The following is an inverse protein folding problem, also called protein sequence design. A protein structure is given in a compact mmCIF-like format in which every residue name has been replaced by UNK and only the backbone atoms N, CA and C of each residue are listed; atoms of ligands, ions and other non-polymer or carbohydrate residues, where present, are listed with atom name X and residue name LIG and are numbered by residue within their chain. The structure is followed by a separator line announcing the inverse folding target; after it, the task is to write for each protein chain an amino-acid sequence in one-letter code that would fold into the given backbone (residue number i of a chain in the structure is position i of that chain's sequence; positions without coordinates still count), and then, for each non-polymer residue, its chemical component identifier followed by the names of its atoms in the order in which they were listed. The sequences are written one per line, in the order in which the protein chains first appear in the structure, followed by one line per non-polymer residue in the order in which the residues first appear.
data_IF_909712250919
#
_entry.id   IF_909712250919
#
_cell.length_a   1.000
_cell.length_b   1.000
_cell.length_c   1.000
_cell.angle_alpha   90.00
_cell.angle_beta   90.00
_cell.angle_gamma   90.00
#
_symmetry.space_group_name_H-M   'P 1'
#
loop_
_entity.id
_entity.type
_entity.pdbx_description
1 polymer ?
#
# COMPACT_ATOMS: atom_id res chain seq x y z
N UNK A 1 -9.87 -14.93 -16.58
CA UNK A 1 -9.44 -13.71 -15.47
C UNK A 1 -10.15 -13.40 -14.57
N UNK A 2 -9.81 -12.60 -13.06
CA UNK A 2 -11.14 -12.98 -12.06
C UNK A 2 -10.31 -11.69 -11.64
N UNK A 3 -11.24 -10.32 -11.13
CA UNK A 3 -10.35 -9.13 -10.64
C UNK A 3 -11.02 -9.27 -8.85
N UNK A 4 -10.01 -8.98 -8.31
CA UNK A 4 -10.39 -8.95 -6.64
C UNK A 4 -9.99 -7.88 -5.98
N UNK A 5 -11.12 -7.27 -5.39
CA UNK A 5 -10.56 -6.07 -4.52
C UNK A 5 -10.45 -6.63 -3.02
N UNK A 6 -9.10 -6.31 -2.54
CA UNK A 6 -8.84 -5.95 -0.98
C UNK A 6 -8.70 -4.64 -0.16
N UNK A 7 -8.92 -4.43 0.71
CA UNK A 7 -8.79 -3.65 1.88
C UNK A 7 -8.62 -3.85 2.62
N UNK A 8 -7.25 -2.46 3.16
CA UNK A 8 -6.50 -2.88 4.48
C UNK A 8 -6.86 -1.06 5.34
N UNK A 9 -7.32 -1.32 6.44
CA UNK A 9 -6.87 -0.10 7.31
C UNK A 9 -5.61 -0.17 8.16
N UNK A 10 -5.32 0.54 8.10
CA UNK A 10 -3.78 1.09 9.24
C UNK A 10 -4.10 2.39 9.86
N UNK A 11 -3.79 1.87 11.50
CA UNK A 11 -4.14 3.21 12.48
C UNK A 11 -2.22 3.72 13.30
N UNK A 12 -2.38 4.29 13.33
CA UNK A 12 -0.85 5.00 13.93
C UNK A 12 -1.49 6.08 14.96
N UNK A 13 -1.36 5.61 16.46
CA UNK A 13 -1.49 6.06 17.80
C UNK A 13 -0.07 6.97 18.27
N UNK A 14 -0.10 7.53 18.42
CA UNK A 14 0.92 9.02 19.16
C UNK A 14 1.71 9.16 17.96
N UNK A 15 1.66 8.75 16.83
CA UNK A 15 2.60 9.21 15.70
C UNK A 15 3.64 10.61 15.75
N UNK A 16 2.59 11.69 16.12
CA UNK A 16 3.77 12.81 16.49
C UNK A 16 4.29 12.85 17.15
N UNK A 17 4.41 11.91 18.86
CA UNK A 17 5.58 12.01 19.54
C UNK A 17 6.28 11.00 19.49
N UNK A 18 6.21 10.31 18.28
CA UNK A 18 7.46 9.93 17.93
C UNK A 18 8.23 9.67 16.96
N UNK A 19 7.57 10.91 16.16
CA UNK A 19 8.39 12.00 15.13
C UNK A 19 9.05 12.69 15.82
N UNK A 20 8.48 13.15 17.15
CA UNK A 20 9.00 14.48 17.90
C UNK A 20 10.30 13.59 18.87
N UNK A 21 10.52 12.16 19.04
CA UNK A 21 11.59 11.83 19.69
C UNK A 21 11.96 11.21 18.76
N UNK A 22 11.86 11.23 17.64
CA UNK A 22 12.86 10.87 16.30
C UNK A 22 14.17 12.20 16.04
N UNK A 23 15.74 12.02 16.50
CA UNK A 23 16.20 12.60 16.20
C UNK A 23 16.05 13.70 15.02
N UNK A 24 16.14 14.77 14.37
CA UNK A 24 16.58 15.19 13.18
C UNK A 24 17.68 14.04 12.63
N UNK A 25 18.33 13.90 12.60
CA UNK A 25 18.48 13.09 11.45
C UNK A 25 18.73 11.34 11.96
N UNK A 26 17.50 10.99 12.17
CA UNK A 26 17.06 9.41 12.07
C UNK A 26 15.25 9.28 11.66
N UNK A 27 16.01 8.40 10.55
CA UNK A 27 14.61 8.32 9.72
C UNK A 27 14.13 6.70 10.21
N UNK A 28 12.91 6.95 10.27
CA UNK A 28 11.94 5.53 10.81
C UNK A 28 10.95 4.91 9.48
N UNK A 29 11.48 4.12 9.25
CA UNK A 29 10.52 3.34 8.39
C UNK A 29 9.63 2.62 9.17
N UNK A 30 8.24 2.44 9.02
CA UNK A 30 7.03 1.51 9.45
C UNK A 30 6.36 0.79 8.58
N UNK A 31 6.55 -0.62 8.71
CA UNK A 31 5.08 -0.89 7.49
C UNK A 31 4.75 -2.03 8.23
N UNK A 32 3.19 -1.84 7.57
CA UNK A 32 2.09 -2.32 7.77
C UNK A 32 2.51 -4.26 8.05
N UNK A 33 1.42 -4.83 8.85
CA UNK A 33 0.97 -6.47 8.84
C UNK A 33 0.67 -6.65 7.04
N UNK A 34 1.18 -7.78 6.57
CA UNK A 34 0.80 -8.09 5.41
C UNK A 34 -0.83 -8.74 5.03
N UNK A 35 -1.14 -7.48 4.04
CA UNK A 35 -2.60 -8.24 4.08
C UNK A 35 -2.89 -8.71 2.30
N UNK A 36 -3.40 -9.71 2.53
CA UNK A 36 -4.15 -9.94 1.07
C UNK A 36 -5.49 -10.25 0.78
N UNK A 37 -5.92 -10.87 -0.07
CA UNK A 37 -7.40 -11.59 -0.45
C UNK A 37 -7.04 -12.60 0.00
N UNK A 38 -8.55 -13.34 1.01
CA UNK A 38 -8.89 -14.75 1.11
C UNK A 38 -9.15 -15.52 -0.42
N UNK A 39 -9.77 -15.25 -0.91
CA UNK A 39 -9.50 -15.88 -2.21
C UNK A 39 -8.33 -15.89 -3.07
N UNK A 40 -6.91 -15.18 -2.75
CA UNK A 40 -5.95 -15.21 -3.53
C UNK A 40 -4.95 -14.89 -2.49
N UNK A 41 -4.71 -15.94 -1.61
CA UNK A 41 -3.19 -15.50 -0.61
C UNK A 41 -2.19 -15.74 -0.86
N UNK A 42 -1.64 -16.05 -1.84
CA UNK A 42 -0.66 -16.32 -2.33
C UNK A 42 -0.08 -14.82 -2.39
N UNK A 43 -0.81 -13.91 -2.87
CA UNK A 43 -0.37 -12.42 -3.62
C UNK A 43 -1.05 -11.59 -2.48
N UNK A 44 -0.28 -10.29 -1.65
CA UNK A 44 -0.31 -10.12 -0.62
C UNK A 44 0.49 -8.15 -1.00
N UNK A 45 0.17 -7.11 0.31
CA UNK A 45 0.63 -5.90 0.17
C UNK A 45 1.09 -5.99 1.35
N UNK A 46 1.95 -4.78 1.37
CA UNK A 46 2.54 -4.37 2.46
C UNK A 46 2.29 -2.84 2.50
N UNK A 47 1.59 -1.69 3.24
CA UNK A 47 1.70 -0.49 3.26
C UNK A 47 2.72 -0.15 4.38
N UNK A 48 3.84 0.97 3.37
CA UNK A 48 4.74 1.51 3.86
C UNK A 48 4.63 2.93 4.35
N UNK A 49 5.53 3.80 5.64
CA UNK A 49 5.55 4.71 6.08
C UNK A 49 6.66 5.18 6.03
N UNK A 50 7.10 5.99 5.40
CA UNK A 50 8.39 6.59 6.04
C UNK A 50 8.66 8.48 6.60
N UNK A 51 9.14 7.96 7.76
CA UNK A 51 9.38 9.29 8.36
C UNK A 51 10.69 9.90 8.38
N UNK A 52 11.32 10.71 7.54
CA UNK A 52 12.20 11.30 7.74
C UNK A 52 12.30 12.93 7.36
N UNK A 53 13.20 13.85 6.62
CA UNK A 53 12.88 15.19 5.82
C UNK A 53 11.35 15.16 5.61
N UNK A 54 10.79 14.43 4.76
CA UNK A 54 9.31 14.37 4.24
C UNK A 54 8.71 12.89 4.69
N UNK A 55 7.23 13.07 4.89
CA UNK A 55 6.87 11.77 5.20
C UNK A 55 6.39 11.22 3.82
N UNK A 56 6.84 9.85 3.14
CA UNK A 56 6.21 9.45 1.74
C UNK A 56 5.47 8.07 2.68
N UNK A 57 4.50 7.89 2.02
CA UNK A 57 3.69 6.58 1.99
C UNK A 57 3.66 6.12 0.65
N UNK A 58 3.82 4.46 0.81
CA UNK A 58 3.86 3.55 -0.63
C UNK A 58 3.27 2.06 -0.33
N UNK A 59 2.84 1.09 -1.36
CA UNK A 59 2.74 0.13 -1.32
C UNK A 59 3.48 -0.90 -1.66
N UNK A 60 4.12 -2.23 -1.12
CA UNK A 60 4.65 -2.87 -1.72
C UNK A 60 3.69 -4.20 -1.96
N UNK A 61 4.22 -4.89 -3.02
CA UNK A 61 3.36 -6.25 -3.66
C UNK A 61 4.12 -7.30 -3.26
N UNK A 62 3.91 -8.67 -2.37
CA UNK A 62 4.10 -9.14 -1.41
C UNK A 62 3.70 -10.34 -2.03
N UNK A 63 4.57 -11.62 -3.00
CA UNK A 63 3.58 -12.70 -3.53
C UNK A 63 4.87 -13.14 -4.43
N UNK A 64 4.13 -14.61 -5.24
CA UNK A 64 5.52 -15.77 -4.98
C UNK A 64 6.48 -15.73 -5.68
N UNK A 65 8.07 -16.09 -5.00
CA UNK A 65 8.68 -15.69 -5.07
C UNK A 65 9.13 -15.95 -6.99
N UNK A 66 8.23 -17.10 -7.69
CA UNK A 66 8.53 -16.93 -9.09
C UNK A 66 7.52 -16.62 -10.15
N UNK A 67 6.94 -15.39 -9.41
CA UNK A 67 6.60 -13.77 -9.57
C UNK A 67 7.33 -12.99 -10.23
N UNK A 68 7.96 -12.68 -9.57
CA UNK A 68 9.22 -11.72 -9.61
C UNK A 68 9.36 -11.15 -10.83
N UNK A 69 8.55 -11.93 -11.95
CA UNK A 69 8.06 -10.63 -13.07
C UNK A 69 7.00 -10.94 -13.53
N UNK A 70 5.95 -11.85 -12.68
CA UNK A 70 4.18 -12.28 -13.17
C UNK A 70 3.63 -10.94 -12.37
N UNK A 71 3.00 -10.77 -13.91
CA UNK A 71 2.55 -9.04 -14.66
C UNK A 71 0.87 -9.22 -13.94
N UNK A 72 0.63 -8.66 -12.61
CA UNK A 72 -0.27 -8.64 -11.47
C UNK A 72 -0.71 -7.05 -12.31
N UNK A 73 -1.75 -7.23 -13.50
CA UNK A 73 -2.29 -5.53 -12.98
C UNK A 73 -3.14 -5.14 -12.27
N UNK A 74 -2.42 -4.47 -11.12
CA UNK A 74 -2.88 -3.75 -9.93
C UNK A 74 -2.97 -2.27 -10.30
N UNK A 75 -4.34 -2.24 -9.23
CA UNK A 75 -4.60 -0.53 -9.21
C UNK A 75 -5.19 -0.97 -7.69
N UNK A 76 -4.44 0.64 -7.06
CA UNK A 76 -4.55 1.31 -5.54
C UNK A 76 -5.10 2.11 -5.63
N UNK A 77 -5.68 2.68 -4.61
CA UNK A 77 -5.85 4.06 -3.66
C UNK A 77 -5.74 3.78 -2.32
N UNK A 78 -4.48 4.62 -2.08
CA UNK A 78 -4.32 5.06 -0.72
C UNK A 78 -4.53 6.43 -0.24
N UNK A 79 -5.80 6.39 0.94
CA UNK A 79 -6.34 7.52 1.37
C UNK A 79 -5.60 7.50 3.02
N UNK A 80 -5.82 8.80 3.94
CA UNK A 80 -5.60 9.73 4.36
C UNK A 80 -7.06 9.89 5.23
N UNK A 81 -7.42 9.91 6.59
CA UNK A 81 -8.51 10.94 7.14
C UNK A 81 -8.24 12.73 7.90
N UNK A 82 -9.00 12.91 6.94
CA UNK A 82 -8.87 14.18 7.23
C UNK A 82 -10.41 14.97 8.16
N UNK A 83 -10.60 15.39 8.82
CA UNK A 83 -11.24 16.03 9.42
C UNK A 83 -12.79 15.14 9.59
N UNK A 84 -12.36 13.70 9.29
CA UNK A 84 -13.11 13.20 9.35
C UNK A 84 -14.18 12.59 7.68
N UNK A 85 -13.07 12.93 6.87
CA UNK A 85 -13.56 12.58 5.37
C UNK A 85 -12.05 11.57 4.80
N UNK A 86 -12.39 11.27 3.76
CA UNK A 86 -11.22 10.44 3.22
C UNK A 86 -10.59 11.16 1.99
N UNK A 87 -9.17 11.64 1.78
CA UNK A 87 -8.44 12.12 1.00
C UNK A 87 -7.50 11.07 0.75
N UNK A 88 -7.68 10.95 -0.88
CA UNK A 88 -6.43 10.34 -1.47
C UNK A 88 -5.69 10.63 -1.64
N UNK A 89 -4.29 10.08 -0.96
CA UNK A 89 -3.21 10.56 -0.84
C UNK A 89 -2.25 9.62 -2.13
N UNK A 90 -2.26 8.76 -2.26
CA UNK A 90 -1.49 8.28 -3.70
C UNK A 90 -2.96 7.17 -4.21
N UNK A 91 -2.80 7.21 -5.50
CA UNK A 91 -3.41 6.31 -6.43
C UNK A 91 -2.86 5.86 -8.01
N UNK A 92 -3.03 4.98 -8.37
CA UNK A 92 -2.60 4.54 -9.44
C UNK A 92 -3.14 3.82 -10.38
N UNK A 93 -3.44 4.44 -11.20
CA UNK A 93 -5.12 3.79 -12.29
C UNK A 93 -4.44 2.31 -13.10
N UNK A 94 -3.46 2.74 -13.59
CA UNK A 94 -3.08 1.48 -14.55
C UNK A 94 -2.05 1.80 -14.92
N UNK A 95 -0.93 0.39 -14.50
CA UNK A 95 0.03 0.20 -15.56
C UNK A 95 0.99 -0.26 -14.61
N UNK A 96 2.11 -1.32 -15.03
CA UNK A 96 3.24 -1.28 -13.94
C UNK A 96 4.30 -0.49 -13.06
N UNK A 97 4.40 -0.51 -12.17
CA UNK A 97 4.84 0.18 -11.62
C UNK A 97 5.96 -1.09 -10.74
N UNK A 98 7.37 -0.31 -9.48
CA UNK A 98 8.17 -0.75 -9.24
C UNK A 98 7.25 -2.09 -7.93
N UNK A 99 7.14 -3.00 -7.88
CA UNK A 99 6.41 -3.69 -6.97
C UNK A 99 6.86 -3.35 -5.81
N UNK A 100 8.19 -3.13 -5.61
CA UNK A 100 8.70 -2.67 -4.16
C UNK A 100 8.24 -1.33 -3.96
N UNK A 101 7.88 -0.26 -4.45
CA UNK A 101 7.56 1.25 -4.10
C UNK A 101 6.74 1.51 -4.93
N UNK A 102 5.19 1.12 -4.97
CA UNK A 102 4.01 1.42 -5.71
C UNK A 102 3.55 2.32 -5.16
N UNK A 103 2.89 3.07 -5.89
CA UNK A 103 2.36 4.69 -5.46
C UNK A 103 2.93 5.37 -4.22
N UNK A 104 4.79 5.45 -4.76
CA UNK A 104 5.70 6.04 -3.98
C UNK A 104 5.11 8.32 -3.68
N UNK A 105 4.22 8.45 -2.49
CA UNK A 105 3.80 9.77 -2.27
C UNK A 105 4.50 10.35 -1.59
N UNK A 106 4.73 11.36 -1.60
CA UNK A 106 5.20 12.83 -0.14
C UNK A 106 4.10 13.26 0.27
N UNK A 107 4.01 13.04 1.78
CA UNK A 107 2.62 13.71 2.27
C UNK A 107 2.74 14.81 3.38
N UNK A 108 2.03 15.82 3.27
CA UNK A 108 2.28 16.56 4.32
C UNK A 108 1.70 16.35 5.50
N UNK A 109 2.46 15.45 6.89
CA UNK A 109 1.95 14.35 7.67
C UNK A 109 0.75 14.86 8.82
N UNK A 110 1.43 16.71 8.94
CA UNK A 110 0.39 17.34 9.98
C UNK A 110 -0.69 17.47 9.37
N UNK A 111 -0.65 17.62 7.97
CA UNK A 111 -1.77 17.76 7.81
C UNK A 111 -3.57 16.65 7.60
N UNK A 112 -3.04 15.81 8.27
CA UNK A 112 -3.75 13.96 8.10
C UNK A 112 -3.77 13.80 10.01
N UNK A 113 -2.15 13.93 10.44
CA UNK A 113 -2.55 14.13 12.22
C UNK A 113 -3.68 14.61 12.70
N UNK A 114 -4.69 13.97 13.60
CA UNK A 114 -5.91 14.45 14.16
C UNK A 114 -5.13 15.03 15.34
N UNK A 115 -5.91 15.68 16.34
CA UNK A 115 -5.86 16.07 17.79
C UNK A 115 -4.45 15.48 18.77
N UNK A 116 -5.14 14.33 18.32
CA UNK A 116 -4.27 13.21 19.23
C UNK A 116 -2.47 13.08 18.90
N UNK A 117 -2.22 13.54 17.62
CA UNK A 117 -0.99 13.06 16.81
C UNK A 117 -1.90 11.52 16.00
N UNK A 118 -2.82 11.19 15.88
CA UNK A 118 -3.23 9.62 15.36
C UNK A 118 -2.97 10.07 13.85
N UNK A 119 -2.64 8.82 12.90
CA UNK A 119 -2.60 8.75 11.86
C UNK A 119 -3.67 7.56 11.17
N UNK A 120 -4.76 7.93 10.41
CA UNK A 120 -5.65 6.71 9.72
C UNK A 120 -5.40 6.42 8.63
N UNK A 121 -4.64 5.29 7.95
CA UNK A 121 -4.54 5.21 6.26
C UNK A 121 -5.95 4.13 6.08
N UNK A 122 -6.36 4.13 5.03
CA UNK A 122 -6.80 2.98 3.87
C UNK A 122 -6.22 3.14 2.98
N UNK A 123 -6.15 1.59 2.18
CA UNK A 123 -5.64 1.06 0.74
C UNK A 123 -6.46 0.06 0.51
N UNK A 124 -7.21 0.52 -0.94
CA UNK A 124 -7.74 -0.04 -1.36
C UNK A 124 -6.81 -0.70 -2.43
N UNK A 125 -6.90 -2.18 -2.78
CA UNK A 125 -5.87 -2.67 -3.95
C UNK A 125 -6.73 -3.74 -5.16
N UNK A 126 -6.96 -3.37 -6.17
CA UNK A 126 -7.47 -3.90 -6.69
C UNK A 126 -6.94 -4.28 -8.05
N UNK A 127 -6.64 -5.98 -8.17
CA UNK A 127 -5.70 -6.90 -9.20
C UNK A 127 -6.63 -7.54 -9.70
N UNK A 128 -6.01 -8.11 -11.05
CA UNK A 128 -6.41 -9.24 -11.95
C UNK A 128 -5.59 -10.29 -11.27
N UNK A 129 -6.32 -11.46 -11.02
CA UNK A 129 -5.98 -12.97 -11.02
C UNK A 129 -5.76 -13.61 -12.23
N UNK A 130 -4.14 -14.11 -12.92
CA UNK A 130 -4.04 -14.85 -14.25
C UNK A 130 -4.14 -16.16 -13.18
N UNK A 131 -5.11 -16.76 -13.30
CA UNK A 131 -5.20 -18.08 -13.20
C UNK A 131 -4.34 -19.19 -14.68
N UNK A 132 -2.81 -18.65 -14.05
CA UNK A 132 -1.62 -19.40 -14.82
C UNK A 132 -1.60 -20.58 -15.35
N UNK A 133 -2.30 -20.95 -14.57
CA UNK A 133 -2.65 -23.44 -14.68
C UNK A 133 -3.33 -23.43 -15.89
N UNK A 134 -4.24 -22.71 -15.78
CA UNK A 134 -5.80 -22.35 -17.18
C UNK A 134 -5.19 -21.18 -18.30
N UNK A 135 -5.06 -20.46 -17.98
CA UNK A 135 -4.64 -19.44 -19.31
C UNK A 135 -3.04 -20.16 -20.35
N UNK A 136 -2.21 -20.69 -19.50
CA UNK A 136 -1.55 -21.07 -20.58
C UNK A 136 -1.93 -22.81 -21.19
N UNK A 137 -2.52 -23.35 -20.72
CA UNK A 137 -3.33 -24.40 -21.29
C UNK A 137 -4.46 -24.12 -22.64
N UNK A 138 -5.03 -22.40 -22.83
CA UNK A 138 -5.56 -22.47 -23.51
C UNK A 138 -5.13 -21.47 -24.76
N UNK A 139 -3.75 -20.97 -24.80
CA UNK A 139 -2.75 -20.74 -25.43
C UNK A 139 -2.21 -21.63 -26.60
N UNK A 140 -2.30 -22.57 -26.22
CA UNK A 140 -1.40 -23.71 -27.33
C UNK A 140 -3.02 -24.53 -28.02
N UNK A 141 -4.06 -24.08 -28.24
CA UNK A 141 -5.26 -24.72 -29.13
C UNK A 141 -5.46 -23.99 -30.39
#
# INVERSE_FOLDING_TARGET
MKTITTKFNWTFYDLRKLRDAISNSSNLHLTSDLFSSSEFPTLGWELHLFLGGEATVWLRQIGPDNIKNALVNTKYKIYAEQYSTWTVIAKFPYKFENSDKMGFSIISLDSFLNHKGTLFLHCEVEFDCYNLTLDLQRGLS
#
